data_IF_102358101296
#
_entry.id   IF_102358101296
#
_cell.length_a   1.000
_cell.length_b   1.000
_cell.length_c   1.000
_cell.angle_alpha   90.00
_cell.angle_beta   90.00
_cell.angle_gamma   90.00
#
_symmetry.space_group_name_H-M   'P 1'
#
loop_
_entity.id
_entity.type
_entity.pdbx_description
1 polymer ?
#
# COMPACT_ATOMS: atom_id res chain seq x y z
N UNK A 1 -3.14 51.17 22.58
CA UNK A 1 -3.49 50.06 21.09
C UNK A 1 -5.10 49.10 21.28
N UNK A 2 -5.61 50.13 20.55
CA UNK A 2 -7.05 49.34 20.38
C UNK A 2 -7.47 48.10 19.32
N UNK A 3 -7.21 47.07 20.00
CA UNK A 3 -7.85 45.81 19.48
C UNK A 3 -9.17 45.64 19.27
N UNK A 4 -9.07 45.70 17.32
CA UNK A 4 -10.56 45.78 16.37
C UNK A 4 -11.10 44.68 16.80
N UNK A 5 -12.42 45.07 16.79
CA UNK A 5 -13.29 44.19 16.83
C UNK A 5 -13.57 42.92 15.79
N UNK A 6 -13.03 43.53 14.67
CA UNK A 6 -13.00 42.24 13.39
C UNK A 6 -11.65 41.74 13.93
N UNK A 7 -10.93 41.99 14.14
CA UNK A 7 -9.57 40.89 14.35
C UNK A 7 -9.99 39.90 15.07
N UNK A 8 -10.56 40.34 16.50
CA UNK A 8 -11.28 39.16 16.97
C UNK A 8 -11.79 37.67 16.39
N UNK A 9 -13.05 38.71 15.38
CA UNK A 9 -13.94 38.12 14.44
C UNK A 9 -12.86 37.15 14.16
N UNK A 10 -11.70 37.55 12.61
CA UNK A 10 -11.04 36.52 11.87
C UNK A 10 -10.16 35.59 12.91
N UNK A 11 -9.82 36.06 13.73
CA UNK A 11 -9.07 35.17 15.33
C UNK A 11 -10.12 33.96 15.35
N UNK A 12 -11.28 33.91 15.69
CA UNK A 12 -12.56 33.05 15.88
C UNK A 12 -12.84 32.35 15.22
N UNK A 13 -12.34 32.89 13.75
CA UNK A 13 -12.96 31.82 12.51
C UNK A 13 -12.08 31.27 11.87
N UNK A 14 -10.81 31.81 12.02
CA UNK A 14 -9.18 30.65 12.05
C UNK A 14 -9.30 29.60 13.02
N UNK A 15 -9.64 29.65 14.30
CA UNK A 15 -9.43 28.86 15.79
C UNK A 15 -10.65 27.56 15.15
N UNK A 16 -11.63 27.96 14.35
CA UNK A 16 -12.98 27.16 14.65
C UNK A 16 -12.80 25.89 13.43
N UNK A 17 -11.99 26.36 12.58
CA UNK A 17 -12.07 25.30 10.81
C UNK A 17 -11.39 23.93 11.22
N UNK A 18 -10.92 23.41 12.16
CA UNK A 18 -10.20 22.61 12.46
C UNK A 18 -10.52 21.26 12.83
N UNK A 19 -11.57 20.44 12.16
CA UNK A 19 -12.17 19.45 12.26
C UNK A 19 -11.04 18.56 11.67
N UNK A 20 -10.12 17.56 12.26
CA UNK A 20 -10.00 16.51 12.02
C UNK A 20 -10.33 15.51 12.02
N UNK A 21 -11.00 14.86 10.99
CA UNK A 21 -11.98 13.40 10.86
C UNK A 21 -11.07 12.66 11.44
N UNK A 22 -10.76 12.03 12.44
CA UNK A 22 -10.53 10.94 12.99
C UNK A 22 -10.97 9.12 12.42
N UNK A 23 -11.82 9.20 11.47
CA UNK A 23 -11.99 7.95 10.89
C UNK A 23 -10.91 6.90 10.42
N UNK A 24 -11.15 5.62 11.52
CA UNK A 24 -10.09 5.14 11.29
C UNK A 24 -9.87 4.15 9.94
N UNK A 25 -9.24 4.28 9.20
CA UNK A 25 -8.84 3.71 7.62
C UNK A 25 -9.03 2.12 8.22
N UNK A 26 -9.68 1.29 7.26
CA UNK A 26 -9.75 0.02 6.96
C UNK A 26 -8.63 -0.91 6.68
N UNK A 27 -7.65 -1.10 7.48
CA UNK A 27 -6.24 -2.28 6.75
C UNK A 27 -7.15 -3.27 6.51
N UNK A 28 -6.92 -3.80 5.09
CA UNK A 28 -7.37 -5.22 4.42
C UNK A 28 -6.14 -5.67 4.08
N UNK A 29 -5.24 -6.77 4.89
CA UNK A 29 -4.01 -7.04 3.97
C UNK A 29 -4.72 -8.85 3.46
N UNK A 30 -4.41 -9.07 2.33
CA UNK A 30 -4.59 -10.34 1.85
C UNK A 30 -2.78 -10.80 1.09
N UNK A 31 -3.18 -12.25 1.72
CA UNK A 31 -1.38 -12.28 1.35
C UNK A 31 -2.30 -14.17 0.29
N UNK A 32 -1.14 -14.18 -0.72
CA UNK A 32 -1.89 -15.13 -1.90
C UNK A 32 -0.34 -16.16 -1.43
N UNK A 33 -0.49 -17.30 -1.02
CA UNK A 33 0.62 -18.43 -1.81
C UNK A 33 1.15 -19.08 -2.91
N UNK A 34 2.40 -19.12 -3.26
CA UNK A 34 2.95 -20.09 -4.39
C UNK A 34 2.76 -18.62 -5.84
N UNK A 35 1.70 -17.57 -5.63
CA UNK A 35 1.39 -16.43 -6.54
C UNK A 35 2.79 -16.21 -7.47
N UNK A 36 3.07 -16.05 -8.40
CA UNK A 36 4.43 -15.76 -9.13
C UNK A 36 3.95 -14.55 -9.72
N UNK A 37 5.04 -13.66 -10.00
CA UNK A 37 4.61 -11.86 -10.83
C UNK A 37 4.20 -12.00 -12.16
N UNK A 38 5.08 -13.12 -12.90
CA UNK A 38 4.17 -13.48 -14.54
C UNK A 38 2.47 -14.24 -14.13
N UNK A 39 2.13 -14.21 -13.20
CA UNK A 39 0.67 -14.64 -13.18
C UNK A 39 -0.74 -13.48 -12.70
N UNK A 40 -0.02 -12.70 -12.52
CA UNK A 40 -0.68 -11.28 -12.51
C UNK A 40 -1.15 -10.23 -13.93
N UNK A 41 -2.13 -9.74 -14.19
CA UNK A 41 -2.36 -9.24 -15.26
C UNK A 41 -1.68 -7.84 -15.36
N UNK A 42 -1.58 -7.13 -14.37
CA UNK A 42 -1.44 -5.97 -13.76
C UNK A 42 1.04 -5.96 -14.23
N UNK A 43 1.13 -6.88 -14.42
CA UNK A 43 2.97 -7.76 -14.37
C UNK A 43 3.10 -7.96 -15.61
N UNK A 44 1.90 -7.96 -16.40
CA UNK A 44 2.15 -8.37 -18.06
C UNK A 44 1.84 -10.00 -18.24
N UNK A 45 1.57 -10.69 -16.81
CA UNK A 45 0.90 -12.12 -16.74
C UNK A 45 -0.06 -12.28 -17.89
N UNK A 46 -0.07 -13.33 -18.14
CA UNK A 46 -1.46 -14.22 -19.57
C UNK A 46 -2.88 -14.77 -18.90
N UNK A 47 -2.70 -14.72 -17.32
CA UNK A 47 -4.24 -14.45 -16.62
C UNK A 47 -4.56 -13.47 -16.50
N UNK A 48 -5.66 -13.13 -16.98
CA UNK A 48 -6.61 -12.25 -16.32
C UNK A 48 -7.33 -12.21 -14.95
N UNK A 49 -6.54 -11.06 -14.15
CA UNK A 49 -7.11 -10.64 -12.77
C UNK A 49 -7.78 -9.52 -12.77
N UNK A 50 -8.57 -8.85 -13.48
CA UNK A 50 -9.77 -7.47 -13.40
C UNK A 50 -9.92 -6.81 -11.88
N UNK A 51 -10.07 -7.51 -11.17
CA UNK A 51 -9.74 -7.25 -9.19
C UNK A 51 -8.46 -7.12 -9.18
N UNK A 52 -7.19 -7.72 -9.29
CA UNK A 52 -6.43 -7.08 -8.65
C UNK A 52 -5.39 -5.88 -9.71
N UNK A 53 -5.88 -6.24 -11.26
CA UNK A 53 -5.23 -5.32 -12.10
C UNK A 53 -6.18 -3.88 -11.74
N UNK A 54 -7.65 -3.66 -11.65
CA UNK A 54 -8.19 -2.30 -10.76
C UNK A 54 -7.61 -2.05 -9.60
N UNK A 55 -7.26 -2.53 -8.73
CA UNK A 55 -6.38 -2.23 -7.14
C UNK A 55 -5.12 -1.86 -7.75
N UNK A 56 -4.03 -2.42 -8.61
CA UNK A 56 -2.99 -2.17 -9.27
C UNK A 56 -3.08 -0.49 -10.14
N UNK A 57 -3.74 -0.13 -10.62
CA UNK A 57 -4.47 0.58 -11.68
C UNK A 57 -4.76 2.40 -10.55
N UNK A 58 -5.87 1.89 -9.07
CA UNK A 58 -6.06 2.59 -8.20
C UNK A 58 -5.22 2.69 -6.92
N UNK A 59 -4.08 1.92 -7.16
CA UNK A 59 -3.16 1.81 -6.24
C UNK A 59 -1.38 2.13 -6.01
N UNK A 60 -0.66 1.46 -5.64
CA UNK A 60 0.30 1.67 -5.33
C UNK A 60 1.09 -0.14 -6.06
N UNK A 61 1.59 0.12 -6.50
CA UNK A 61 2.55 -0.98 -7.01
C UNK A 61 3.90 -1.58 -6.93
N UNK A 62 4.08 -2.47 -6.42
CA UNK A 62 5.71 -2.88 -5.74
C UNK A 62 6.38 -3.68 -6.97
N UNK A 63 7.42 -3.20 -7.75
CA UNK A 63 7.97 -3.68 -8.75
C UNK A 63 9.07 -4.41 -8.06
N UNK A 64 10.07 -4.17 -7.01
CA UNK A 64 11.04 -4.39 -6.31
C UNK A 64 10.95 -4.98 -4.78
N UNK A 65 10.40 -5.87 -4.73
CA UNK A 65 9.80 -6.80 -3.44
C UNK A 65 10.50 -8.02 -3.71
N UNK A 66 11.01 -8.13 -2.35
CA UNK A 66 11.74 -9.96 -2.46
C UNK A 66 11.78 -10.32 -1.29
N UNK A 67 11.92 -11.69 -1.23
CA UNK A 67 11.60 -12.24 0.25
C UNK A 67 12.83 -12.93 0.09
N UNK A 68 13.53 -12.98 1.36
CA UNK A 68 14.06 -13.81 1.84
C UNK A 68 14.19 -15.11 2.30
N UNK A 69 14.55 -15.94 1.65
CA UNK A 69 14.04 -17.66 2.03
C UNK A 69 15.03 -17.94 2.60
N UNK A 70 14.63 -18.39 4.02
CA UNK A 70 16.20 -18.75 5.11
C UNK A 70 16.82 -19.89 4.47
N UNK A 71 18.16 -19.69 4.47
CA UNK A 71 18.85 -20.89 3.75
C UNK A 71 19.03 -22.24 4.53
N UNK A 72 18.74 -23.25 4.24
CA UNK A 72 19.28 -24.05 4.59
C UNK A 72 20.56 -24.45 4.64
N UNK A 73 20.82 -24.86 6.44
CA UNK A 73 22.11 -24.88 6.30
C UNK A 73 23.13 -25.46 5.78
N UNK A 74 22.10 -26.62 4.91
CA UNK A 74 23.13 -27.71 3.81
C UNK A 74 23.54 -27.39 2.44
N UNK A 75 23.17 -26.74 2.24
CA UNK A 75 22.99 -26.45 0.74
C UNK A 75 24.43 -25.37 0.19
N UNK A 76 24.97 -26.46 -0.65
CA UNK A 76 26.21 -25.79 -0.88
C UNK A 76 26.42 -24.61 -2.13
N UNK A 77 27.25 -23.29 -1.95
CA UNK A 77 27.11 -21.50 -2.08
C UNK A 77 27.31 -22.11 -3.68
N UNK A 78 26.67 -23.31 -4.41
CA UNK A 78 27.12 -22.92 -5.96
C UNK A 78 25.78 -23.38 -6.57
N UNK A 79 24.48 -23.61 -5.79
CA UNK A 79 22.95 -23.59 -6.14
C UNK A 79 22.48 -22.39 -6.38
N UNK A 80 22.52 -22.22 -8.13
CA UNK A 80 21.92 -21.52 -8.32
C UNK A 80 20.72 -20.76 -7.43
N UNK A 81 20.61 -19.43 -7.96
CA UNK A 81 18.84 -18.79 -7.31
C UNK A 81 18.01 -19.38 -7.97
N UNK A 82 17.22 -20.30 -7.46
CA UNK A 82 15.62 -20.55 -7.98
C UNK A 82 15.14 -18.93 -7.92
N UNK A 83 14.76 -18.70 -8.62
CA UNK A 83 13.40 -17.69 -8.74
C UNK A 83 12.18 -17.65 -8.79
N UNK A 84 11.35 -16.67 -8.11
CA UNK A 84 9.84 -16.98 -8.09
C UNK A 84 9.06 -17.40 -6.85
N UNK A 85 9.06 -16.53 -6.06
CA UNK A 85 8.32 -16.25 -5.09
C UNK A 85 7.71 -14.88 -4.48
N UNK A 86 6.14 -15.47 -4.40
CA UNK A 86 5.33 -14.45 -4.14
C UNK A 86 5.63 -13.13 -3.18
N UNK A 87 4.13 -11.75 -3.69
CA UNK A 87 4.22 -10.78 -2.74
C UNK A 87 3.60 -10.83 -1.69
N UNK A 88 4.13 -10.14 -0.66
CA UNK A 88 2.75 -10.02 0.36
C UNK A 88 2.59 -8.51 -0.24
N UNK A 89 1.15 -8.98 -0.61
CA UNK A 89 0.82 -7.66 -0.87
C UNK A 89 0.10 -6.29 0.67
N UNK A 90 0.70 -5.59 1.11
CA UNK A 90 0.40 -4.62 1.93
C UNK A 90 -0.35 -3.91 1.13
N UNK A 91 -1.59 -4.78 1.16
CA UNK A 91 -3.10 -3.19 0.87
C UNK A 91 -3.12 -1.98 1.86
N UNK A 92 -2.90 -1.36 1.98
CA UNK A 92 -3.33 0.15 2.59
C UNK A 92 -4.29 0.43 1.86
N UNK A 93 -5.47 -0.17 2.23
CA UNK A 93 -6.77 0.59 1.49
C UNK A 93 -6.62 1.99 2.19
N UNK A 94 -6.10 2.56 2.00
CA UNK A 94 -7.55 4.17 2.78
C UNK A 94 -8.26 4.68 1.97
N UNK A 95 -9.60 3.91 2.61
CA UNK A 95 -10.69 4.15 1.29
C UNK A 95 -11.12 4.96 2.42
N UNK A 96 -11.30 6.22 2.23
CA UNK A 96 -11.73 7.53 2.38
C UNK A 96 -13.33 7.72 1.77
N UNK A 97 -14.58 7.17 2.81
CA UNK A 97 -15.92 8.01 2.06
C UNK A 97 -15.79 8.80 2.80
#
# INVERSE_FOLDING_TARGET
MKIDKLFLVVIFILLTGYSASNEKPNILIILADDLGYSDLGCYRGKIQTPNIDGLAANGVSLTRFRREIGKQPNMSDNGSYAEWVSFRFEYVIMKQE
#
